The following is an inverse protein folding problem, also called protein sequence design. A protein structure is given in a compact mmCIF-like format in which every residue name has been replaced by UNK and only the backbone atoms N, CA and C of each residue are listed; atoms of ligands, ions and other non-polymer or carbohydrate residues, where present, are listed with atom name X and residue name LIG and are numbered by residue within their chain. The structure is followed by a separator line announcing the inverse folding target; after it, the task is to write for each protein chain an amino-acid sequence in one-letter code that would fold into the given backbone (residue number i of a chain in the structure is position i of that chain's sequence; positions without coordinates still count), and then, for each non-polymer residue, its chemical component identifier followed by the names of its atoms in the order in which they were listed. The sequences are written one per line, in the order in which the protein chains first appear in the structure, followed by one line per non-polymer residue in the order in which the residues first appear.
data_IF_313906445683
#
_entry.id   IF_313906445683
#
_cell.length_a   1.000
_cell.length_b   1.000
_cell.length_c   1.000
_cell.angle_alpha   90.00
_cell.angle_beta   90.00
_cell.angle_gamma   90.00
#
_symmetry.space_group_name_H-M   'P 1'
#
loop_
_entity.id
_entity.type
_entity.pdbx_description
1 polymer ?
#
# COMPACT_ATOMS: atom_id res chain seq x y z
N UNK A 1 -31.76 -76.16 31.29
CA UNK A 1 -31.04 -75.19 31.57
C UNK A 1 -30.14 -74.61 30.57
N UNK A 2 -29.66 -75.30 29.57
CA UNK A 2 -29.23 -74.28 28.61
C UNK A 2 -29.98 -73.42 27.10
N UNK A 3 -31.32 -72.89 27.71
CA UNK A 3 -32.11 -71.97 26.90
C UNK A 3 -32.11 -70.81 27.43
N UNK A 4 -31.59 -70.34 28.31
CA UNK A 4 -31.76 -69.17 29.12
C UNK A 4 -30.79 -68.28 28.96
N UNK A 5 -29.25 -68.59 28.25
CA UNK A 5 -28.53 -67.75 28.17
C UNK A 5 -27.70 -67.56 27.07
N UNK A 6 -28.50 -67.55 26.06
CA UNK A 6 -27.95 -67.53 24.75
C UNK A 6 -29.34 -65.87 24.26
N UNK A 7 -30.22 -65.53 25.14
CA UNK A 7 -31.07 -64.66 24.67
C UNK A 7 -30.89 -63.61 25.02
N UNK A 8 -29.44 -63.33 26.42
CA UNK A 8 -29.03 -62.32 26.79
C UNK A 8 -28.21 -61.40 25.72
N UNK A 9 -27.38 -62.13 25.67
CA UNK A 9 -25.60 -62.20 24.87
C UNK A 9 -26.33 -61.33 23.52
N UNK A 10 -27.49 -61.91 22.26
CA UNK A 10 -28.03 -61.11 21.50
C UNK A 10 -27.67 -60.02 21.65
N UNK A 11 -29.34 -59.30 22.46
CA UNK A 11 -28.88 -58.26 22.65
C UNK A 11 -28.17 -56.80 23.11
N UNK A 12 -26.56 -57.95 24.06
CA UNK A 12 -25.45 -56.99 24.46
C UNK A 12 -24.72 -56.34 22.99
N UNK A 13 -24.92 -58.08 22.14
CA UNK A 13 -23.89 -57.94 20.65
C UNK A 13 -24.34 -57.25 19.53
N UNK A 14 -25.63 -56.91 19.70
CA UNK A 14 -26.48 -55.71 18.88
C UNK A 14 -26.08 -54.14 19.41
N UNK A 15 -26.52 -54.11 20.50
CA UNK A 15 -25.39 -52.95 21.23
C UNK A 15 -24.21 -52.50 21.11
N UNK A 16 -23.20 -53.77 21.47
CA UNK A 16 -21.86 -53.52 21.04
C UNK A 16 -21.82 -53.13 19.35
N UNK A 17 -22.51 -53.45 18.86
CA UNK A 17 -22.27 -53.53 16.63
C UNK A 17 -23.13 -52.02 16.67
N UNK A 18 -24.05 -51.57 17.41
CA UNK A 18 -24.30 -50.41 17.33
C UNK A 18 -23.65 -48.82 17.85
N UNK A 19 -22.81 -49.56 18.70
CA UNK A 19 -21.94 -48.26 19.53
C UNK A 19 -20.93 -48.94 18.49
N UNK A 20 -20.22 -49.53 18.08
CA UNK A 20 -19.23 -49.78 17.07
C UNK A 20 -19.70 -49.26 15.64
N UNK A 21 -20.31 -48.94 15.28
CA UNK A 21 -21.12 -48.38 13.87
C UNK A 21 -21.06 -46.87 14.02
N UNK A 22 -21.82 -45.83 15.22
CA UNK A 22 -21.31 -44.98 15.53
C UNK A 22 -20.15 -44.29 15.35
N UNK A 23 -19.16 -45.18 15.80
CA UNK A 23 -17.91 -45.37 16.30
C UNK A 23 -17.01 -44.87 14.66
N UNK A 24 -17.59 -45.70 13.56
CA UNK A 24 -17.04 -45.49 12.05
C UNK A 24 -17.51 -44.22 11.55
N UNK A 25 -18.37 -44.20 11.68
CA UNK A 25 -19.38 -42.83 10.83
C UNK A 25 -19.28 -41.36 11.26
N UNK A 26 -18.95 -41.25 12.53
CA UNK A 26 -18.30 -39.75 13.11
C UNK A 26 -16.62 -39.63 12.76
N UNK A 27 -16.15 -40.38 12.96
CA UNK A 27 -14.69 -40.69 12.69
C UNK A 27 -14.51 -40.36 11.08
N UNK A 28 -15.10 -40.58 10.32
CA UNK A 28 -15.33 -40.59 8.78
C UNK A 28 -16.00 -39.17 8.74
N UNK A 29 -16.63 -38.91 9.45
CA UNK A 29 -16.98 -37.45 9.27
C UNK A 29 -15.85 -36.14 9.52
N UNK A 30 -15.33 -36.36 10.74
CA UNK A 30 -14.21 -35.76 10.96
C UNK A 30 -13.27 -36.10 9.83
N UNK A 31 -12.72 -36.71 9.59
CA UNK A 31 -11.43 -37.25 9.01
C UNK A 31 -12.03 -36.34 7.59
N UNK A 32 -13.12 -36.28 7.15
CA UNK A 32 -13.32 -35.20 5.87
C UNK A 32 -13.11 -34.10 5.93
N UNK A 33 -13.40 -33.53 7.43
CA UNK A 33 -13.63 -32.59 7.53
C UNK A 33 -12.19 -32.13 7.83
N UNK A 34 -10.85 -32.83 8.03
CA UNK A 34 -9.84 -32.39 8.63
C UNK A 34 -8.72 -32.76 7.19
N UNK A 35 -9.34 -33.58 6.16
CA UNK A 35 -8.87 -33.59 4.63
C UNK A 35 -9.25 -32.49 3.95
N UNK A 36 -10.46 -32.39 3.99
CA UNK A 36 -11.04 -30.70 3.26
C UNK A 36 -10.27 -29.41 3.75
N UNK A 37 -9.56 -29.77 4.95
CA UNK A 37 -8.59 -28.10 5.70
C UNK A 37 -7.53 -28.65 5.28
N UNK A 38 -6.74 -29.66 5.05
CA UNK A 38 -5.75 -29.67 4.79
C UNK A 38 -5.03 -29.84 3.28
N UNK A 39 -5.73 -30.08 2.55
CA UNK A 39 -5.79 -29.62 1.37
C UNK A 39 -6.32 -28.23 1.14
N UNK A 40 -7.27 -27.48 1.57
CA UNK A 40 -7.28 -26.13 1.27
C UNK A 40 -5.70 -25.23 2.19
N UNK A 41 -5.51 -25.81 2.80
CA UNK A 41 -4.19 -25.08 3.70
C UNK A 41 -3.17 -25.56 2.95
N UNK A 42 -2.83 -26.61 2.24
CA UNK A 42 -1.64 -26.85 1.40
C UNK A 42 -1.50 -25.60 0.09
N UNK A 43 -3.03 -25.58 -0.41
CA UNK A 43 -3.28 -24.29 -1.55
C UNK A 43 -3.35 -22.51 -0.81
N UNK A 44 -3.41 -22.51 0.04
CA UNK A 44 -3.01 -21.20 0.91
C UNK A 44 -1.53 -21.36 0.98
N UNK A 45 -0.86 -22.25 1.54
CA UNK A 45 0.98 -22.10 1.86
C UNK A 45 1.63 -22.32 0.79
N UNK A 46 1.28 -23.10 -0.55
CA UNK A 46 1.29 -22.60 -1.97
C UNK A 46 1.45 -21.44 -2.06
N UNK A 47 -0.08 -21.00 -2.52
CA UNK A 47 -0.37 -19.70 -3.22
C UNK A 47 -0.74 -18.29 -2.81
N UNK A 48 -0.27 -18.63 -1.79
CA UNK A 48 -0.84 -17.13 -0.51
C UNK A 48 -2.54 -16.69 -0.09
N UNK A 49 -3.14 -17.56 -1.30
CA UNK A 49 -4.56 -17.60 -0.65
C UNK A 49 -5.02 -18.71 -0.75
N UNK A 50 -5.89 -19.01 0.05
CA UNK A 50 -6.43 -20.27 0.57
C UNK A 50 -7.35 -20.51 -0.35
N UNK A 51 -7.93 -22.00 -0.44
CA UNK A 51 -9.12 -22.44 -1.36
C UNK A 51 -10.79 -21.83 0.12
N UNK A 52 -11.12 -21.19 -0.70
CA UNK A 52 -12.40 -20.58 -0.27
C UNK A 52 -13.97 -22.09 -0.25
N UNK A 53 -13.82 -22.79 -1.30
CA UNK A 53 -14.60 -23.77 -1.53
C UNK A 53 -13.90 -25.23 -0.57
N UNK A 54 -12.85 -24.91 0.02
CA UNK A 54 -11.99 -26.34 0.38
C UNK A 54 -12.36 -25.99 2.07
N UNK A 55 -12.22 -24.80 2.41
CA UNK A 55 -12.44 -23.98 4.05
C UNK A 55 -14.35 -24.34 4.16
N UNK A 56 -15.07 -24.28 3.24
CA UNK A 56 -16.71 -24.15 3.28
C UNK A 56 -16.67 -25.59 3.68
N UNK A 57 -16.33 -26.60 2.56
CA UNK A 57 -16.36 -28.39 2.77
C UNK A 57 -15.95 -28.58 4.11
N UNK A 58 -14.95 -28.13 4.36
CA UNK A 58 -14.06 -28.12 6.22
C UNK A 58 -15.47 -27.77 6.85
N UNK A 59 -15.93 -26.37 7.17
CA UNK A 59 -16.75 -26.00 7.74
C UNK A 59 -17.95 -26.96 8.25
N UNK A 60 -18.83 -26.78 7.04
CA UNK A 60 -19.56 -28.19 6.75
C UNK A 60 -19.97 -29.36 7.47
N UNK A 61 -18.78 -29.99 6.83
CA UNK A 61 -18.19 -31.32 8.19
C UNK A 61 -18.02 -31.27 9.54
N UNK A 62 -17.00 -30.52 9.94
CA UNK A 62 -16.73 -29.75 11.58
C UNK A 62 -17.54 -29.41 12.40
N UNK A 63 -19.07 -28.70 11.65
CA UNK A 63 -20.35 -28.06 12.42
C UNK A 63 -20.72 -29.58 12.56
N UNK A 64 -20.72 -30.73 11.95
CA UNK A 64 -21.60 -31.73 12.31
C UNK A 64 -20.61 -32.36 13.97
N UNK A 65 -19.56 -32.14 13.66
CA UNK A 65 -18.96 -32.69 14.88
C UNK A 65 -19.29 -32.06 16.33
N UNK A 66 -19.19 -30.93 15.86
CA UNK A 66 -19.38 -30.11 17.24
C UNK A 66 -21.36 -29.93 17.62
N UNK A 67 -21.70 -29.99 16.66
CA UNK A 67 -23.30 -30.52 17.25
C UNK A 67 -23.78 -31.62 17.38
N UNK A 68 -23.33 -32.91 17.04
CA UNK A 68 -24.06 -34.06 16.71
C UNK A 68 -23.00 -34.62 18.28
N UNK A 69 -21.77 -34.43 18.14
CA UNK A 69 -20.77 -35.36 18.86
C UNK A 69 -19.87 -34.07 20.10
N UNK A 70 -20.07 -33.83 20.86
CA UNK A 70 -19.83 -32.33 21.58
C UNK A 70 -18.94 -32.94 22.75
N UNK A 71 -19.35 -34.49 22.95
CA UNK A 71 -17.88 -34.85 23.99
C UNK A 71 -17.06 -36.09 22.95
N UNK A 72 -17.11 -35.74 22.10
CA UNK A 72 -15.92 -36.38 21.22
C UNK A 72 -14.45 -35.55 20.99
N UNK A 73 -13.81 -37.02 21.50
CA UNK A 73 -11.91 -36.62 21.47
C UNK A 73 -11.59 -35.36 20.50
N UNK A 74 -12.03 -35.66 18.99
CA UNK A 74 -11.61 -34.70 17.90
C UNK A 74 -12.29 -33.39 18.17
N UNK A 75 -12.66 -32.89 19.53
CA UNK A 75 -13.74 -31.67 19.51
C UNK A 75 -12.62 -30.27 19.27
N UNK A 76 -12.00 -30.31 20.04
CA UNK A 76 -10.87 -29.22 19.83
C UNK A 76 -10.34 -29.60 18.37
N UNK A 77 -9.91 -30.37 17.79
CA UNK A 77 -9.96 -30.38 16.46
C UNK A 77 -10.63 -29.47 15.85
N UNK A 78 -11.99 -30.14 15.85
CA UNK A 78 -13.10 -29.21 14.86
C UNK A 78 -13.24 -28.12 15.43
N UNK A 79 -12.78 -27.61 16.53
CA UNK A 79 -12.79 -25.53 16.83
C UNK A 79 -11.91 -25.36 15.92
N UNK A 80 -11.03 -26.35 16.16
CA UNK A 80 -9.41 -25.22 15.26
C UNK A 80 -9.60 -25.16 13.83
N UNK A 81 -10.71 -26.08 13.10
CA UNK A 81 -10.55 -26.49 11.85
C UNK A 81 -11.49 -25.24 11.65
N UNK A 82 -12.68 -25.44 12.34
CA UNK A 82 -13.88 -24.04 11.98
C UNK A 82 -13.26 -23.02 12.23
N UNK A 83 -12.58 -22.35 13.48
CA UNK A 83 -11.64 -20.73 13.53
C UNK A 83 -10.87 -20.70 12.61
N UNK A 84 -9.94 -21.73 11.74
CA UNK A 84 -8.78 -21.19 10.60
C UNK A 84 -10.10 -20.95 9.52
N UNK A 85 -10.74 -22.03 9.47
CA UNK A 85 -11.75 -22.01 8.33
C UNK A 85 -12.93 -20.66 7.84
N UNK A 86 -12.98 -20.22 9.36
CA UNK A 86 -14.01 -19.01 9.46
C UNK A 86 -13.11 -17.65 8.97
N UNK A 87 -12.40 -17.46 9.50
CA UNK A 87 -10.89 -16.92 9.06
C UNK A 87 -10.58 -16.05 7.73
N UNK A 88 -10.67 -17.61 7.02
CA UNK A 88 -10.38 -17.78 5.81
C UNK A 88 -11.69 -16.95 4.80
N UNK A 89 -12.60 -17.88 5.36
CA UNK A 89 -13.75 -17.55 4.56
C UNK A 89 -14.36 -16.15 4.81
N UNK A 90 -13.81 -15.10 5.54
CA UNK A 90 -13.96 -14.31 5.60
C UNK A 90 -15.29 -13.74 6.82
N UNK A 91 -15.19 -14.42 7.57
CA UNK A 91 -16.05 -14.21 8.65
C UNK A 91 -15.19 -14.38 10.10
N UNK A 92 -15.00 -13.34 10.37
CA UNK A 92 -14.59 -13.02 11.37
C UNK A 92 -15.02 -12.89 12.77
N UNK A 93 -16.51 -13.05 13.01
CA UNK A 93 -17.18 -12.95 14.17
C UNK A 93 -16.94 -14.37 14.79
N UNK A 94 -16.99 -15.43 13.59
CA UNK A 94 -17.49 -16.76 13.72
C UNK A 94 -16.12 -17.41 14.04
N UNK A 95 -15.00 -16.97 13.50
CA UNK A 95 -13.71 -17.21 14.09
C UNK A 95 -13.09 -17.33 15.25
N UNK A 96 -13.00 -16.01 15.77
CA UNK A 96 -12.88 -15.11 16.91
C UNK A 96 -14.17 -16.19 17.95
N UNK A 97 -15.35 -16.30 18.09
CA UNK A 97 -15.87 -17.69 18.66
C UNK A 97 -15.51 -18.50 18.89
N UNK A 98 -15.15 -19.41 17.99
CA UNK A 98 -14.38 -20.56 17.90
C UNK A 98 -12.89 -21.00 18.43
N UNK A 99 -11.95 -19.47 18.64
CA UNK A 99 -11.09 -19.61 18.91
C UNK A 99 -11.44 -19.12 20.59
N UNK A 100 -11.99 -18.63 21.16
CA UNK A 100 -12.26 -18.65 22.55
C UNK A 100 -12.55 -19.55 23.15
N UNK A 101 -13.59 -20.34 22.32
CA UNK A 101 -14.01 -21.56 22.89
C UNK A 101 -12.80 -22.53 23.18
N UNK A 102 -12.06 -22.49 22.29
CA UNK A 102 -10.90 -23.63 22.12
C UNK A 102 -10.00 -23.00 23.12
N UNK A 103 -9.88 -21.91 23.91
CA UNK A 103 -8.71 -21.42 24.30
C UNK A 103 -9.27 -21.27 25.77
N UNK A 104 -10.51 -20.87 26.08
CA UNK A 104 -11.35 -21.41 27.23
C UNK A 104 -11.52 -22.50 28.00
N UNK A 105 -11.97 -24.11 27.21
CA UNK A 105 -12.28 -25.26 27.28
C UNK A 105 -11.35 -26.12 27.11
N UNK A 106 -9.85 -25.23 26.28
CA UNK A 106 -9.09 -26.89 25.85
C UNK A 106 -7.44 -25.94 25.59
N UNK A 107 -7.44 -25.41 26.83
CA UNK A 107 -5.87 -24.37 26.77
C UNK A 107 -4.79 -25.71 26.92
N UNK A 108 -5.13 -26.78 27.08
CA UNK A 108 -3.88 -27.66 26.53
C UNK A 108 -3.86 -28.41 25.45
N UNK A 109 -4.90 -27.75 24.66
CA UNK A 109 -4.58 -28.50 23.32
C UNK A 109 -3.44 -28.25 22.60
N UNK A 110 -3.05 -29.05 21.45
CA UNK A 110 -1.94 -28.91 20.63
C UNK A 110 -2.35 -27.58 19.22
N UNK A 111 -3.62 -26.99 19.50
CA UNK A 111 -3.73 -25.89 18.22
C UNK A 111 -3.81 -24.55 19.59
N UNK A 112 -3.58 -24.76 20.50
CA UNK A 112 -3.78 -23.53 21.45
C UNK A 112 -3.25 -22.31 21.08
N UNK A 113 -1.61 -22.24 20.81
CA UNK A 113 -1.00 -21.09 20.39
C UNK A 113 -1.39 -21.27 19.13
N UNK A 114 -1.58 -21.34 18.54
CA UNK A 114 -1.54 -21.10 16.94
C UNK A 114 -3.49 -20.49 17.03
N UNK A 115 -4.25 -20.69 17.66
CA UNK A 115 -5.83 -20.33 18.03
C UNK A 115 -5.77 -19.04 18.73
N UNK A 116 -4.45 -18.64 19.29
CA UNK A 116 -3.97 -17.02 19.80
C UNK A 116 -4.00 -16.60 18.90
N UNK A 117 -3.26 -16.92 18.10
CA UNK A 117 -2.48 -15.97 16.78
C UNK A 117 -4.37 -15.81 15.69
N UNK A 118 -4.37 -16.89 15.54
CA UNK A 118 -6.09 -16.81 14.55
C UNK A 118 -7.13 -15.41 15.70
N UNK A 119 -7.05 -15.53 17.06
CA UNK A 119 -7.80 -15.23 17.33
C UNK A 119 -7.34 -13.52 17.54
N UNK A 120 -5.83 -13.15 17.22
CA UNK A 120 -5.30 -11.88 17.54
C UNK A 120 -6.13 -11.34 16.10
N UNK A 121 -5.80 -12.16 14.63
CA UNK A 121 -6.32 -11.85 13.46
C UNK A 121 -7.40 -11.79 13.65
N UNK A 122 -8.24 -12.17 13.86
CA UNK A 122 -9.72 -12.13 13.54
C UNK A 122 -10.11 -10.64 14.66
N UNK A 123 -9.64 -10.45 15.63
CA UNK A 123 -9.76 -9.00 16.13
C UNK A 123 -9.28 -7.96 15.35
N UNK A 124 -8.12 -8.19 14.46
CA UNK A 124 -7.91 -7.31 13.56
C UNK A 124 -9.04 -6.97 12.51
N UNK A 125 -9.15 -8.02 12.07
CA UNK A 125 -10.61 -7.97 11.27
C UNK A 125 -11.70 -7.20 11.42
N UNK A 126 -12.02 -7.36 12.53
CA UNK A 126 -13.31 -6.64 13.26
C UNK A 126 -13.22 -5.28 13.40
N UNK A 127 -11.59 -4.85 13.50
CA UNK A 127 -11.35 -3.40 13.87
C UNK A 127 -10.95 -3.30 15.35
N UNK A 128 -10.94 -4.64 16.12
CA UNK A 128 -10.56 -4.40 17.35
C UNK A 128 -9.60 -4.39 18.13
N UNK A 129 -8.66 -3.39 17.41
CA UNK A 129 -7.24 -3.36 17.32
C UNK A 129 -6.34 -3.53 18.75
N UNK A 130 -7.00 -2.91 19.83
CA UNK A 130 -6.48 -3.00 21.31
C UNK A 130 -6.21 -4.14 21.71
N UNK A 131 -7.58 -4.81 21.62
CA UNK A 131 -7.53 -6.42 21.60
C UNK A 131 -6.78 -7.15 20.88
N UNK A 132 -6.48 -6.95 19.42
CA UNK A 132 -5.71 -7.54 18.52
C UNK A 132 -4.23 -7.53 19.33
N UNK A 133 -3.94 -6.27 19.10
CA UNK A 133 -1.97 -6.18 19.69
C UNK A 133 -1.70 -6.68 21.22
N UNK A 134 -2.58 -6.45 22.14
CA UNK A 134 -2.48 -6.80 23.06
C UNK A 134 -1.93 -8.59 22.95
N UNK A 135 -2.90 -8.97 22.24
CA UNK A 135 -2.56 -11.03 21.61
C UNK A 135 -1.01 -11.35 20.74
N UNK A 136 -0.91 -10.00 20.32
CA UNK A 136 0.38 -10.37 19.21
C UNK A 136 0.99 -9.98 19.93
N UNK A 137 1.46 -9.05 21.40
CA UNK A 137 2.21 -8.86 21.84
C UNK A 137 2.82 -10.12 22.72
N UNK A 138 1.84 -10.85 23.64
CA UNK A 138 1.44 -12.14 24.28
C UNK A 138 2.30 -12.97 23.57
N UNK A 139 2.00 -13.00 21.87
CA UNK A 139 2.74 -13.94 21.24
C UNK A 139 4.42 -13.69 20.94
N UNK A 140 4.60 -12.71 20.68
CA UNK A 140 5.80 -12.14 20.46
C UNK A 140 6.90 -12.35 21.83
N UNK A 141 6.32 -11.77 23.06
CA UNK A 141 7.24 -11.98 24.17
C UNK A 141 6.98 -13.46 24.82
N UNK A 142 5.76 -14.17 24.37
CA UNK A 142 5.81 -15.19 25.25
C UNK A 142 5.98 -16.77 24.94
N UNK A 143 5.75 -18.00 25.48
CA UNK A 143 6.34 -19.62 24.92
C UNK A 143 6.18 -19.40 23.88
N UNK A 144 6.06 -18.66 22.34
CA UNK A 144 5.31 -19.69 21.33
C UNK A 144 6.97 -20.12 20.60
N UNK A 145 6.15 -21.04 19.16
CA UNK A 145 7.08 -21.46 18.54
C UNK A 145 7.16 -20.11 17.20
N UNK A 146 9.15 -20.35 16.90
CA UNK A 146 9.17 -18.89 16.26
C UNK A 146 8.32 -18.62 15.14
N UNK A 147 7.71 -19.57 14.59
CA UNK A 147 6.80 -19.24 13.15
C UNK A 147 6.01 -18.86 13.58
N UNK A 148 5.17 -18.37 14.65
CA UNK A 148 4.37 -17.64 15.29
C UNK A 148 4.55 -16.29 16.14
N UNK A 149 5.46 -16.22 16.65
CA UNK A 149 6.39 -15.40 17.26
C UNK A 149 6.74 -14.56 15.81
N UNK A 150 7.47 -14.91 14.49
CA UNK A 150 7.38 -14.43 13.36
C UNK A 150 6.06 -13.70 12.89
N UNK A 151 5.70 -14.62 13.00
CA UNK A 151 3.69 -13.56 12.25
C UNK A 151 3.53 -12.87 13.45
N UNK A 152 3.62 -12.72 14.40
CA UNK A 152 3.06 -11.60 15.83
C UNK A 152 3.81 -9.96 14.80
N UNK A 153 5.26 -10.75 15.77
CA UNK A 153 6.36 -9.10 15.11
C UNK A 153 5.95 -8.59 13.95
N UNK A 154 5.71 -9.01 12.47
CA UNK A 154 5.25 -8.87 11.14
C UNK A 154 4.06 -8.02 11.52
N UNK A 155 3.17 -8.14 12.24
CA UNK A 155 1.91 -7.68 12.65
C UNK A 155 2.46 -6.20 13.22
N UNK A 156 2.86 -6.36 14.58
CA UNK A 156 3.04 -5.27 15.66
C UNK A 156 4.47 -4.35 14.85
N UNK A 157 5.19 -4.60 13.96
CA UNK A 157 6.34 -3.70 13.25
C UNK A 157 5.29 -3.01 12.19
N UNK A 158 4.35 -3.76 11.28
CA UNK A 158 3.28 -3.07 10.83
C UNK A 158 2.93 -1.60 11.17
N UNK A 159 2.12 -2.40 12.41
CA UNK A 159 1.24 -1.53 13.21
C UNK A 159 2.10 -0.32 13.66
N UNK A 160 3.36 -0.88 14.42
CA UNK A 160 4.32 0.83 14.48
C UNK A 160 4.59 1.48 13.66
N UNK A 161 4.98 0.71 12.59
CA UNK A 161 5.04 1.78 11.22
C UNK A 161 4.08 2.95 10.94
N UNK A 162 2.94 2.77 10.72
CA UNK A 162 1.52 3.08 10.49
C UNK A 162 1.78 4.28 11.52
N UNK A 163 1.57 3.99 12.87
CA UNK A 163 1.69 4.64 13.89
C UNK A 163 3.05 6.15 13.54
N UNK A 164 3.70 5.95 12.98
CA UNK A 164 4.80 6.19 13.04
C UNK A 164 6.09 6.09 14.20
N UNK A 165 5.54 4.97 14.39
CA UNK A 165 6.96 4.81 15.82
C UNK A 165 7.78 3.99 14.66
N UNK A 166 8.98 4.47 14.35
CA UNK A 166 9.52 3.66 13.40
C UNK A 166 11.15 3.32 14.46
N UNK A 167 11.11 3.59 15.79
CA UNK A 167 11.99 2.79 16.28
C UNK A 167 11.51 1.64 16.78
N UNK A 168 10.42 1.06 17.13
CA UNK A 168 9.51 -0.32 17.79
C UNK A 168 9.23 -1.08 16.37
N UNK A 169 9.04 -0.18 15.25
CA UNK A 169 8.81 -1.10 13.96
C UNK A 169 10.04 -1.86 13.80
N UNK A 170 11.16 -1.18 13.88
CA UNK A 170 12.60 -1.57 13.72
C UNK A 170 12.73 -3.05 14.36
N UNK A 171 12.41 -2.69 15.78
CA UNK A 171 12.46 -3.60 16.77
C UNK A 171 12.01 -4.87 16.04
N UNK A 172 10.95 -5.29 15.81
CA UNK A 172 10.10 -5.90 15.31
C UNK A 172 10.47 -6.80 14.28
N UNK A 173 10.65 -6.00 13.27
CA UNK A 173 10.93 -6.42 11.89
C UNK A 173 12.47 -6.64 11.93
N UNK A 174 13.51 -6.42 12.82
CA UNK A 174 14.80 -6.92 13.00
C UNK A 174 14.66 -8.39 13.69
N UNK A 175 13.88 -8.63 14.21
CA UNK A 175 13.57 -9.87 15.39
C UNK A 175 13.34 -10.68 14.03
N UNK A 176 12.05 -10.75 13.40
CA UNK A 176 11.85 -11.40 12.34
C UNK A 176 12.99 -11.92 11.19
N UNK A 177 14.30 -11.07 10.72
CA UNK A 177 14.62 -10.75 10.22
C UNK A 177 16.07 -11.53 10.63
N UNK A 178 16.27 -10.85 11.78
CA UNK A 178 18.23 -11.97 12.07
C UNK A 178 17.80 -13.53 12.74
N UNK A 179 16.64 -13.59 13.31
CA UNK A 179 16.59 -14.63 14.53
C UNK A 179 15.48 -15.88 14.30
N UNK A 180 13.90 -15.07 14.02
CA UNK A 180 12.73 -15.20 14.16
C UNK A 180 11.82 -16.21 12.89
N UNK A 181 12.36 -15.38 11.73
CA UNK A 181 11.55 -15.38 10.03
C UNK A 181 12.42 -16.83 9.30
N UNK A 182 11.10 -17.76 8.55
CA UNK A 182 11.79 -18.52 7.19
C UNK A 182 12.27 -17.40 6.35
N UNK A 183 13.20 -17.98 6.00
CA UNK A 183 13.74 -17.37 4.23
C UNK A 183 12.47 -16.12 3.52
N UNK A 184 11.12 -16.51 3.45
CA UNK A 184 10.40 -15.61 2.85
C UNK A 184 9.87 -14.18 3.73
N UNK A 185 9.56 -14.99 5.32
CA UNK A 185 9.30 -13.95 6.44
C UNK A 185 10.92 -13.28 6.44
N UNK A 186 12.02 -13.44 6.09
CA UNK A 186 13.50 -12.20 6.21
C UNK A 186 13.75 -11.59 5.73
N UNK A 187 12.68 -12.30 3.98
CA UNK A 187 13.15 -10.92 3.12
C UNK A 187 11.94 -9.79 3.18
N UNK A 188 10.67 -10.42 3.76
CA UNK A 188 9.48 -9.66 3.78
C UNK A 188 9.65 -8.46 5.15
N UNK A 189 10.59 -9.09 6.07
CA UNK A 189 11.06 -7.97 7.23
C UNK A 189 11.67 -7.34 6.72
N UNK A 190 12.83 -7.79 5.83
CA UNK A 190 13.52 -6.76 5.46
C UNK A 190 13.14 -5.50 4.34
N UNK A 191 12.69 -5.70 3.76
CA UNK A 191 11.85 -4.88 2.86
C UNK A 191 11.25 -3.84 3.85
N UNK A 192 10.39 -4.86 5.06
CA UNK A 192 9.34 -3.40 5.43
C UNK A 192 10.29 -2.80 7.05
N UNK A 193 11.85 -3.30 6.96
CA UNK A 193 12.45 -2.52 7.41
C UNK A 193 13.08 -1.33 6.75
N UNK A 194 13.66 -1.47 5.12
CA UNK A 194 14.11 -0.57 4.39
C UNK A 194 12.57 0.53 4.14
N UNK A 195 11.09 -0.05 4.06
CA UNK A 195 10.22 0.95 3.95
C UNK A 195 10.25 1.69 4.98
N UNK A 196 10.30 1.20 6.18
CA UNK A 196 10.11 2.15 8.13
C UNK A 196 11.20 2.57 7.08
N UNK A 197 12.99 3.00 7.20
CA UNK A 197 13.59 3.84 6.72
C UNK A 197 13.55 4.93 6.04
N UNK A 198 12.47 4.48 4.93
CA UNK A 198 12.60 5.29 3.96
C UNK A 198 11.43 6.44 4.39
N UNK A 199 10.71 5.65 4.97
CA UNK A 199 9.50 6.77 5.28
C UNK A 199 9.80 8.06 7.20
N UNK A 200 11.01 7.44 7.47
CA UNK A 200 11.44 8.29 8.39
C UNK A 200 12.60 8.87 7.93
N UNK A 201 13.02 9.30 6.67
CA UNK A 201 14.00 9.78 5.80
C UNK A 201 15.10 9.05 6.09
N UNK A 202 15.64 8.03 6.61
CA UNK A 202 16.44 7.71 7.27
C UNK A 202 17.16 6.68 5.48
N UNK A 203 17.39 7.73 4.46
CA UNK A 203 17.75 7.15 3.20
C UNK A 203 18.93 6.23 2.95
N UNK A 204 19.99 6.71 3.89
CA UNK A 204 20.94 6.10 3.39
C UNK A 204 20.82 3.86 3.57
N UNK A 205 20.51 4.23 4.87
CA UNK A 205 19.95 2.42 5.72
C UNK A 205 18.85 2.13 4.52
N UNK A 206 17.20 2.65 4.28
CA UNK A 206 16.56 2.83 3.34
C UNK A 206 17.40 1.88 1.98
N UNK A 207 18.45 2.51 1.49
CA UNK A 207 19.12 2.24 0.65
C UNK A 207 19.87 0.86 0.76
N UNK A 208 20.40 0.81 1.60
CA UNK A 208 21.21 -0.66 2.19
C UNK A 208 20.96 -1.54 2.51
N UNK A 209 18.90 -1.24 2.75
CA UNK A 209 17.95 -2.29 2.84
C UNK A 209 17.96 -2.79 1.81
N UNK A 210 17.26 -2.03 0.97
CA UNK A 210 16.15 -2.38 -0.52
C UNK A 210 17.94 -3.58 -1.19
N UNK A 211 19.06 -2.97 -1.04
CA UNK A 211 19.98 -3.79 -1.93
C UNK A 211 19.93 -5.16 -1.19
N UNK A 212 20.04 -5.58 0.22
CA UNK A 212 19.52 -6.48 0.63
C UNK A 212 18.43 -7.33 0.45
N UNK A 213 17.55 -6.73 -0.11
CA UNK A 213 16.47 -7.55 -0.37
C UNK A 213 16.96 -8.38 -1.66
N UNK A 214 17.43 -7.34 -2.81
CA UNK A 214 18.19 -8.11 -4.42
C UNK A 214 18.80 -8.94 -4.30
N UNK A 215 19.24 -9.36 -2.70
CA UNK A 215 20.36 -10.41 -2.37
C UNK A 215 19.62 -11.71 -1.91
N UNK A 216 17.90 -11.55 -1.54
CA UNK A 216 17.25 -12.41 -1.01
C UNK A 216 16.20 -13.18 -1.68
N UNK A 217 16.95 -13.04 -3.48
CA UNK A 217 15.69 -13.79 -4.51
C UNK A 217 14.31 -13.12 -4.17
N UNK A 218 14.54 -12.08 -4.41
CA UNK A 218 13.01 -11.27 -4.82
C UNK A 218 12.51 -11.99 -6.16
N UNK A 219 11.33 -11.80 -5.84
CA UNK A 219 10.13 -11.83 -7.05
C UNK A 219 10.41 -10.65 -8.35
N UNK A 220 9.74 -11.35 -9.25
CA UNK A 220 9.82 -9.78 -10.57
C UNK A 220 8.87 -8.19 -9.52
N UNK A 221 8.26 -8.49 -8.94
CA UNK A 221 7.54 -7.37 -8.15
C UNK A 221 8.24 -6.57 -6.94
N UNK A 222 8.97 -7.72 -6.07
CA UNK A 222 9.89 -7.02 -5.20
C UNK A 222 10.73 -6.46 -5.53
N UNK A 223 11.91 -7.53 -6.79
CA UNK A 223 12.95 -6.77 -7.51
C UNK A 223 12.94 -5.30 -7.94
N UNK A 224 11.39 -5.03 -8.64
CA UNK A 224 10.66 -3.97 -9.25
C UNK A 224 10.74 -2.93 -8.08
N UNK A 225 10.35 -2.69 -7.03
CA UNK A 225 10.25 -2.30 -5.93
C UNK A 225 11.49 -2.02 -5.19
N UNK A 226 12.33 -2.92 -5.16
CA UNK A 226 13.77 -2.73 -4.37
C UNK A 226 14.45 -1.88 -5.69
N UNK A 227 14.56 -2.07 -6.72
CA UNK A 227 15.59 -1.10 -7.31
C UNK A 227 14.90 0.35 -7.67
N UNK A 228 13.61 0.43 -7.49
CA UNK A 228 12.74 1.30 -7.58
C UNK A 228 12.89 2.26 -6.57
N UNK A 229 12.85 1.97 -5.18
CA UNK A 229 13.05 2.56 -4.05
C UNK A 229 14.68 2.87 -3.75
N UNK A 230 15.58 1.76 -3.92
CA UNK A 230 17.32 2.27 -4.25
C UNK A 230 17.33 3.08 -5.43
N UNK A 231 16.60 3.71 -5.75
CA UNK A 231 16.61 4.87 -6.86
C UNK A 231 16.53 6.54 -5.95
N UNK A 232 15.02 6.20 -5.56
CA UNK A 232 14.39 7.09 -4.87
C UNK A 232 15.49 7.71 -4.15
N UNK A 233 16.12 6.41 -2.81
CA UNK A 233 17.13 6.87 -2.23
C UNK A 233 18.04 7.49 -2.80
N UNK A 234 18.23 6.63 -3.63
CA UNK A 234 20.35 7.37 -3.81
C UNK A 234 19.96 8.80 -4.27
N UNK A 235 18.48 9.63 -4.81
CA UNK A 235 18.38 10.75 -5.86
C UNK A 235 18.16 11.78 -4.08
N UNK A 236 17.77 11.21 -2.96
CA UNK A 236 17.51 11.98 -1.84
C UNK A 236 18.90 11.99 -1.18
N UNK A 237 19.80 11.11 -1.67
CA UNK A 237 21.14 11.38 -0.77
C UNK A 237 22.14 12.20 -2.21
N UNK A 238 21.76 12.93 -2.96
CA UNK A 238 22.67 13.20 -4.54
C UNK A 238 23.40 12.47 -4.74
N UNK A 239 23.20 11.31 -4.96
CA UNK A 239 23.38 9.97 -6.05
C UNK A 239 23.14 9.83 -7.22
N UNK A 240 22.80 10.98 -7.89
CA UNK A 240 21.84 10.44 -8.82
C UNK A 240 22.37 9.56 -10.54
N UNK A 241 24.04 9.48 -10.62
CA UNK A 241 24.20 8.73 -11.57
C UNK A 241 23.99 6.97 -10.82
N UNK A 242 24.14 6.45 -9.65
CA UNK A 242 23.19 5.32 -8.85
C UNK A 242 22.25 5.16 -9.06
N UNK A 243 21.60 6.26 -8.90
CA UNK A 243 20.10 6.25 -8.86
C UNK A 243 19.56 5.97 -10.14
N UNK A 244 19.92 6.33 -11.06
CA UNK A 244 19.94 6.15 -12.80
C UNK A 244 20.11 4.60 -13.26
N UNK A 245 21.23 4.39 -12.39
CA UNK A 245 21.64 3.17 -12.70
C UNK A 245 20.32 2.16 -12.28
N UNK A 246 20.40 2.20 -11.17
CA UNK A 246 19.14 1.35 -10.75
C UNK A 246 17.65 1.20 -11.72
N UNK A 247 17.10 2.59 -11.92
CA UNK A 247 15.63 2.51 -12.70
C UNK A 247 16.68 1.85 -14.60
N UNK A 248 17.76 2.27 -14.78
CA UNK A 248 18.44 1.62 -15.82
C UNK A 248 18.20 0.09 -16.08
N UNK A 249 18.31 -0.92 -14.83
CA UNK A 249 18.27 -2.21 -14.78
C UNK A 249 17.03 -2.69 -15.11
N UNK A 250 15.58 -1.82 -14.25
CA UNK A 250 14.10 -2.50 -14.62
C UNK A 250 14.00 -1.96 -16.36
N UNK A 251 14.47 -0.43 -16.78
CA UNK A 251 14.48 -0.36 -17.98
C UNK A 251 14.64 -1.38 -19.47
N UNK A 252 15.76 -1.81 -19.07
CA UNK A 252 16.13 -2.80 -19.88
C UNK A 252 15.81 -4.16 -19.83
N UNK A 253 14.59 -4.74 -18.91
CA UNK A 253 14.71 -5.89 -18.84
C UNK A 253 12.91 -6.09 -19.04
N UNK A 254 12.85 -7.46 -20.40
CA UNK A 254 11.57 -6.93 -20.95
C UNK A 254 10.46 -7.16 -20.20
N UNK A 255 10.58 -8.10 -18.09
CA UNK A 255 9.45 -7.89 -17.91
C UNK A 255 9.07 -6.95 -16.97
N UNK A 256 9.57 -5.52 -17.21
CA UNK A 256 9.06 -4.29 -16.84
C UNK A 256 8.70 -2.97 -17.56
N UNK A 257 8.42 -3.70 -19.01
CA UNK A 257 8.20 -3.18 -20.18
C UNK A 257 6.87 -1.98 -20.21
N UNK A 258 5.72 -2.65 -19.20
CA UNK A 258 5.00 -1.99 -18.75
C UNK A 258 4.84 -0.56 -18.19
N UNK A 259 5.84 -0.93 -17.44
CA UNK A 259 6.23 -0.04 -15.97
C UNK A 259 7.56 1.23 -17.75
N UNK A 260 7.61 0.89 -18.30
CA UNK A 260 8.81 2.04 -18.75
C UNK A 260 8.26 3.37 -18.79
N UNK A 261 7.27 3.73 -18.61
CA UNK A 261 6.61 5.26 -19.11
C UNK A 261 7.45 5.36 -17.09
N UNK A 262 6.64 4.91 -15.92
CA UNK A 262 6.64 5.43 -14.41
C UNK A 262 8.55 5.58 -14.55
N UNK A 263 9.31 4.46 -15.18
CA UNK A 263 10.88 4.90 -15.20
C UNK A 263 11.51 5.74 -15.78
N UNK A 264 10.61 6.00 -16.80
CA UNK A 264 11.43 7.55 -17.53
C UNK A 264 10.68 8.53 -16.88
N UNK A 265 9.61 8.81 -16.50
CA UNK A 265 9.42 9.62 -14.88
C UNK A 265 10.43 9.91 -13.98
N UNK A 266 10.61 8.91 -13.33
CA UNK A 266 11.51 8.60 -12.45
C UNK A 266 12.95 9.12 -12.79
N UNK A 267 13.47 8.58 -14.17
CA UNK A 267 14.54 9.01 -15.21
C UNK A 267 14.43 10.70 -15.27
N UNK A 268 13.63 11.57 -15.61
CA UNK A 268 13.28 13.14 -15.49
C UNK A 268 13.63 13.41 -14.12
N UNK A 269 13.12 13.13 -13.03
CA UNK A 269 13.11 13.24 -11.62
C UNK A 269 14.59 13.69 -11.63
N UNK A 270 15.41 12.25 -11.59
CA UNK A 270 16.90 12.64 -11.44
C UNK A 270 17.50 13.21 -12.06
N UNK A 271 17.00 14.09 -13.50
CA UNK A 271 17.86 14.90 -13.86
C UNK A 271 17.02 16.50 -13.52
N UNK A 272 16.07 16.26 -12.85
CA UNK A 272 16.19 17.78 -12.03
C UNK A 272 16.79 18.07 -10.61
N UNK A 273 16.83 16.24 -10.05
CA UNK A 273 17.76 16.64 -8.81
C UNK A 273 18.64 17.07 -9.30
N UNK A 274 20.21 16.68 -10.91
CA UNK A 274 21.29 17.17 -11.11
C UNK A 274 21.25 18.64 -11.47
N UNK A 275 20.06 19.39 -11.66
CA UNK A 275 19.98 20.59 -12.54
C UNK A 275 19.99 20.62 -14.03
N UNK A 276 20.34 19.17 -14.91
CA UNK A 276 19.98 19.23 -16.21
C UNK A 276 18.36 19.28 -16.74
N UNK A 277 17.78 20.45 -16.30
CA UNK A 277 16.57 20.98 -17.12
C UNK A 277 16.15 20.25 -18.18
N UNK A 278 17.48 20.54 -19.25
CA UNK A 278 17.03 20.32 -20.77
C UNK A 278 17.40 18.98 -20.96
N UNK A 279 17.69 17.85 -19.88
CA UNK A 279 17.17 16.26 -20.15
C UNK A 279 16.20 15.62 -19.87
N UNK A 280 15.85 16.30 -18.58
CA UNK A 280 14.76 17.05 -17.44
C UNK A 280 13.41 16.95 -18.39
N UNK A 281 13.03 17.80 -19.16
CA UNK A 281 12.40 18.64 -20.13
C UNK A 281 12.15 17.30 -21.13
N UNK A 282 13.09 16.90 -21.95
CA UNK A 282 13.14 15.94 -23.26
C UNK A 282 12.81 14.89 -22.85
N UNK A 283 13.06 14.16 -21.76
CA UNK A 283 12.79 12.92 -21.05
C UNK A 283 11.16 12.70 -20.19
N UNK A 284 10.97 13.99 -20.13
CA UNK A 284 9.12 13.92 -19.73
C UNK A 284 8.51 14.09 -20.90
N UNK A 285 9.05 14.50 -21.83
CA UNK A 285 7.97 15.21 -23.18
C UNK A 285 7.99 13.83 -23.95
N UNK A 286 9.35 12.65 -23.61
CA UNK A 286 9.19 11.56 -24.14
C UNK A 286 8.39 10.65 -23.23
N UNK A 287 8.46 11.03 -22.31
CA UNK A 287 7.47 10.15 -21.20
C UNK A 287 6.15 10.10 -21.41
N UNK A 288 5.58 11.25 -21.56
CA UNK A 288 4.28 12.01 -22.08
C UNK A 288 3.72 11.54 -22.98
N UNK A 289 4.65 11.32 -24.43
CA UNK A 289 4.30 11.23 -25.85
C UNK A 289 4.13 9.69 -26.10
N UNK A 290 4.76 8.91 -25.70
CA UNK A 290 4.91 7.78 -26.25
C UNK A 290 3.79 6.36 -25.30
N UNK A 291 3.14 7.00 -23.95
CA UNK A 291 2.80 6.80 -22.97
C UNK A 291 1.39 6.01 -23.60
N UNK A 292 0.63 5.39 -23.51
CA UNK A 292 -1.08 4.89 -23.58
C UNK A 292 -1.14 5.12 -22.30
N UNK A 293 -0.64 5.23 -21.14
CA UNK A 293 -1.06 5.13 -19.63
C UNK A 293 -1.31 7.10 -19.50
N UNK A 294 -2.76 7.06 -19.74
CA UNK A 294 -3.24 8.68 -19.42
C UNK A 294 -2.43 8.69 -17.69
N UNK A 295 -2.87 8.05 -17.15
CA UNK A 295 -2.07 8.31 -15.57
C UNK A 295 -0.70 8.80 -15.81
N UNK A 296 0.16 8.25 -16.25
CA UNK A 296 1.55 8.58 -16.47
C UNK A 296 2.12 9.97 -17.07
N UNK A 297 0.79 10.03 -18.40
CA UNK A 297 1.05 11.28 -19.49
C UNK A 297 0.45 12.22 -18.38
N UNK A 298 -0.18 12.49 -17.69
CA UNK A 298 -1.02 13.58 -16.41
C UNK A 298 0.57 13.76 -15.90
N UNK A 299 0.83 12.90 -15.42
CA UNK A 299 2.30 13.27 -14.12
C UNK A 299 3.59 14.10 -14.99
N UNK A 300 3.94 13.11 -16.19
CA UNK A 300 5.05 14.10 -16.93
C UNK A 300 4.57 15.27 -17.71
N UNK A 301 3.49 15.45 -17.70
CA UNK A 301 2.83 16.69 -17.89
C UNK A 301 2.73 17.49 -16.93
N UNK A 302 2.35 17.34 -16.07
CA UNK A 302 2.46 18.07 -14.34
C UNK A 302 4.08 18.38 -14.42
N UNK A 303 5.25 17.73 -14.47
CA UNK A 303 6.70 18.36 -14.16
C UNK A 303 6.47 18.45 -14.84
N UNK A 304 6.15 19.26 -16.33
CA UNK A 304 7.15 20.03 -17.21
C UNK A 304 6.26 21.32 -16.99
N UNK A 305 5.33 21.40 -16.68
CA UNK A 305 4.70 22.37 -16.25
C UNK A 305 5.17 23.09 -14.93
N UNK A 306 5.57 22.28 -13.88
CA UNK A 306 6.28 22.74 -12.90
C UNK A 306 7.24 23.33 -13.29
N UNK A 307 8.65 22.12 -13.66
CA UNK A 307 10.02 23.64 -14.59
C UNK A 307 9.62 24.35 -15.50
N UNK A 308 8.35 24.76 -16.22
CA UNK A 308 8.17 26.16 -16.79
C UNK A 308 7.79 26.84 -15.56
N UNK A 309 7.34 26.90 -14.60
CA UNK A 309 6.88 27.97 -14.03
C UNK A 309 7.98 28.45 -13.02
N UNK A 310 8.47 27.33 -12.34
CA UNK A 310 9.52 27.37 -11.57
C UNK A 310 10.99 27.91 -11.67
N UNK A 311 11.60 27.35 -12.65
CA UNK A 311 12.71 27.06 -13.13
C UNK A 311 12.78 28.12 -13.84
N UNK A 312 12.12 28.32 -15.23
CA UNK A 312 12.27 28.90 -16.29
C UNK A 312 11.06 30.40 -16.59
N UNK A 313 10.70 30.17 -15.60
CA UNK A 313 9.59 31.74 -15.51
C UNK A 313 8.67 31.60 -16.42
N UNK A 314 8.24 30.65 -17.43
CA UNK A 314 7.97 30.51 -18.53
C UNK A 314 6.02 30.35 -18.38
N UNK A 315 5.48 31.45 -17.87
CA UNK A 315 3.99 31.23 -17.15
C UNK A 315 2.90 30.57 -18.70
N UNK A 316 3.24 31.04 -19.62
CA UNK A 316 2.69 30.54 -20.96
C UNK A 316 2.43 29.19 -21.00
N UNK A 317 4.25 28.94 -21.20
CA UNK A 317 4.20 27.19 -21.46
C UNK A 317 3.86 26.24 -20.23
N UNK A 318 3.84 26.64 -19.46
CA UNK A 318 3.60 26.11 -17.95
C UNK A 318 2.19 25.66 -17.92
N UNK A 319 1.21 26.77 -18.26
CA UNK A 319 -0.10 27.04 -18.59
C UNK A 319 -0.27 25.44 -19.52
N UNK A 320 0.31 25.49 -20.48
CA UNK A 320 0.17 24.70 -21.50
C UNK A 320 0.12 23.50 -21.19
N UNK A 321 1.56 23.05 -20.50
CA UNK A 321 1.42 21.79 -19.99
C UNK A 321 0.54 21.54 -18.85
N UNK A 322 0.06 22.14 -17.63
CA UNK A 322 -0.82 21.86 -16.91
C UNK A 322 -1.89 21.94 -17.45
N UNK A 323 -2.58 22.40 -18.43
CA UNK A 323 -3.39 22.03 -19.58
C UNK A 323 -3.70 20.88 -20.01
N UNK A 324 -2.52 19.98 -20.74
CA UNK A 324 -2.18 18.78 -21.18
C UNK A 324 -2.34 17.80 -20.08
N UNK A 325 -1.63 18.09 -18.80
CA UNK A 325 -2.03 17.29 -17.91
C UNK A 325 -3.26 16.62 -17.41
N UNK A 326 -3.75 18.24 -17.14
CA UNK A 326 -5.56 17.88 -16.88
C UNK A 326 -6.45 17.18 -17.79
N UNK A 327 -6.05 17.52 -19.16
CA UNK A 327 -6.67 16.34 -20.40
C UNK A 327 -6.50 15.00 -20.13
N UNK A 328 -5.05 14.47 -19.88
CA UNK A 328 -4.90 13.22 -19.85
C UNK A 328 -5.27 12.49 -18.47
N UNK A 329 -5.22 13.18 -17.47
CA UNK A 329 -6.17 12.45 -16.29
C UNK A 329 -6.10 13.74 -15.31
N UNK A 330 -7.74 14.29 -15.13
CA UNK A 330 -7.93 15.58 -14.20
C UNK A 330 -8.04 14.53 -12.90
N UNK A 331 -8.30 13.43 -12.73
CA UNK A 331 -8.62 12.04 -11.91
C UNK A 331 -7.81 12.03 -10.83
N UNK A 332 -6.05 12.32 -11.34
CA UNK A 332 -5.28 12.06 -10.64
C UNK A 332 -5.21 13.31 -9.94
N UNK A 333 -3.81 13.39 -8.52
CA UNK A 333 -3.33 14.17 -7.56
C UNK A 333 -2.88 15.20 -8.93
N UNK A 334 -1.86 14.87 -9.84
CA UNK A 334 -0.92 15.46 -10.73
C UNK A 334 -2.51 16.11 -11.56
N UNK A 335 -3.55 16.26 -11.96
CA UNK A 335 -4.19 16.43 -12.78
C UNK A 335 -4.87 17.49 -12.39
N UNK A 336 -5.72 17.04 -10.95
CA UNK A 336 -5.94 17.78 -10.42
C UNK A 336 -5.36 19.41 -9.96
N UNK A 337 -4.33 19.47 -9.40
CA UNK A 337 -3.44 20.54 -9.22
C UNK A 337 -2.73 20.83 -10.47
N UNK A 338 -2.45 20.80 -11.43
CA UNK A 338 -2.56 21.00 -12.75
C UNK A 338 -3.11 21.86 -13.00
N UNK A 339 -4.98 21.23 -12.80
CA UNK A 339 -6.31 22.03 -13.59
C UNK A 339 -6.20 23.10 -13.31
N UNK A 340 -5.90 23.46 -11.25
CA UNK A 340 -5.94 24.29 -10.41
C UNK A 340 -4.73 25.55 -10.97
N UNK A 341 -3.66 24.85 -11.10
CA UNK A 341 -2.15 26.19 -11.76
C UNK A 341 -2.93 26.90 -13.11
N UNK A 342 -3.09 26.02 -13.74
CA UNK A 342 -3.61 26.41 -15.04
C UNK A 342 -4.56 27.59 -14.99
N UNK A 343 -5.90 27.32 -14.05
CA UNK A 343 -6.85 28.23 -13.67
C UNK A 343 -6.03 29.66 -13.20
N UNK A 344 -4.95 29.63 -11.87
CA UNK A 344 -4.52 30.74 -11.35
C UNK A 344 -3.84 31.70 -12.34
N UNK A 345 -3.10 30.85 -12.92
CA UNK A 345 -2.04 31.12 -14.23
C UNK A 345 -3.22 32.54 -15.06
N UNK A 346 -4.28 31.55 -15.46
CA UNK A 346 -5.06 32.19 -16.77
C UNK A 346 -5.61 33.74 -15.79
N UNK A 347 -6.10 33.54 -14.68
CA UNK A 347 -6.71 34.79 -13.42
C UNK A 347 -5.32 35.46 -13.77
N UNK A 348 -4.42 35.47 -13.28
CA UNK A 348 -3.00 36.28 -13.25
C UNK A 348 -3.06 36.96 -14.45
N UNK A 349 -2.83 36.27 -15.56
CA UNK A 349 -2.68 37.32 -16.76
C UNK A 349 -4.00 37.95 -17.45
N UNK A 350 -5.17 37.09 -16.97
CA UNK A 350 -6.11 38.47 -17.48
C UNK A 350 -6.38 40.08 -16.54
N UNK A 351 -5.55 39.83 -15.22
CA UNK A 351 -5.58 40.95 -14.02
C UNK A 351 -4.51 41.86 -14.75
N UNK A 352 -3.41 41.11 -15.15
CA UNK A 352 -1.59 41.88 -15.76
C UNK A 352 -2.48 42.50 -16.93
N UNK A 353 -2.91 41.95 -17.30
CA UNK A 353 -3.54 43.14 -19.08
C UNK A 353 -4.69 43.95 -18.55
N UNK A 354 -5.40 43.21 -17.50
CA UNK A 354 -6.27 44.51 -17.05
C UNK A 354 -5.59 46.07 -16.33
N UNK A 355 -4.67 45.20 -15.50
CA UNK A 355 -3.95 46.34 -15.06
C UNK A 355 -3.33 47.13 -16.27
N UNK A 356 -2.46 46.59 -16.39
CA UNK A 356 -1.54 47.17 -18.48
C UNK A 356 -2.55 48.26 -19.31
N UNK A 357 -3.41 47.72 -19.51
CA UNK A 357 -4.70 48.76 -20.02
C UNK A 357 -5.73 50.03 -19.43
N UNK A 358 -5.48 49.66 -17.99
CA UNK A 358 -5.63 51.14 -17.21
C UNK A 358 -4.58 52.60 -17.36
N UNK A 359 -3.20 51.37 -16.74
CA UNK A 359 -2.41 52.32 -17.31
C UNK A 359 -2.05 52.93 -18.21
N UNK A 360 -1.88 52.33 -19.48
CA UNK A 360 -2.37 52.98 -20.73
C UNK A 360 -2.77 53.79 -21.13
N UNK A 361 -4.70 53.61 -20.44
CA UNK A 361 -5.56 54.81 -20.27
C UNK A 361 -5.36 56.11 -19.60
N UNK A 362 -4.84 55.58 -18.36
CA UNK A 362 -4.34 56.79 -17.53
C UNK A 362 -3.05 57.55 -18.17
N UNK A 363 -2.18 56.90 -18.53
CA UNK A 363 -1.08 58.00 -18.89
C UNK A 363 -1.54 58.34 -20.36
N UNK A 364 -2.42 57.90 -21.08
CA UNK A 364 -2.77 58.78 -21.97
C UNK A 364 -3.95 60.09 -21.74
N UNK A 365 -4.29 59.60 -20.83
CA UNK A 365 -5.53 61.05 -20.09
C UNK A 365 -4.35 62.27 -19.72
N UNK A 366 -3.17 61.73 -18.92
CA UNK A 366 -1.93 62.44 -18.09
C UNK A 366 -1.51 63.57 -19.70
N UNK A 367 -1.02 62.54 -20.39
CA UNK A 367 -0.46 62.86 -22.12
C UNK A 367 -1.21 64.22 -22.58
N UNK A 368 -2.70 64.07 -22.65
CA UNK A 368 -3.88 65.04 -22.85
C UNK A 368 -4.16 66.44 -22.22
N UNK A 369 -4.21 66.07 -21.08
CA UNK A 369 -3.99 66.84 -20.18
C UNK A 369 -2.80 67.94 -19.98
N UNK A 370 -1.47 67.37 -20.25
CA UNK A 370 -0.19 68.15 -20.54
C UNK A 370 -0.59 68.85 -21.24
N UNK A 371 -1.03 68.77 -22.94
CA UNK A 371 -0.99 69.23 -24.25
C UNK A 371 -1.95 70.11 -24.07
N UNK A 372 -3.11 69.64 -23.84
CA UNK A 372 -4.03 71.12 -23.46
C UNK A 372 -3.70 72.31 -22.25
N UNK A 373 -3.20 71.56 -21.38
CA UNK A 373 -2.22 72.94 -20.34
C UNK A 373 -1.20 73.52 -21.03
N UNK A 374 -0.36 72.91 -21.75
CA UNK A 374 0.75 73.43 -22.65
C UNK A 374 -0.41 74.62 -24.17
N UNK A 375 -1.04 73.96 -24.70
CA UNK A 375 -1.65 74.86 -25.37
C UNK A 375 -2.29 76.10 -25.25
N UNK A 376 -2.93 75.87 -23.55
CA UNK A 376 -3.73 76.94 -23.03
C UNK A 376 -2.94 77.99 -23.06
N UNK A 377 -1.23 77.63 -21.82
CA UNK A 377 -0.82 78.80 -21.48
C UNK A 377 0.10 79.32 -22.73
N UNK A 378 0.86 78.51 -23.79
CA UNK A 378 0.73 79.75 -25.20
C UNK A 378 -0.18 80.48 -26.05
N UNK A 379 -1.13 80.41 -25.52
CA UNK A 379 -2.22 81.09 -25.75
C UNK A 379 -2.54 82.54 -25.11
N UNK A 380 -2.31 82.06 -23.51
CA UNK A 380 -2.45 82.89 -22.53
C UNK A 380 -1.29 83.96 -22.91
N UNK A 381 0.37 83.72 -23.60
CA UNK A 381 1.20 84.10 -23.59
C UNK A 381 1.22 85.28 -24.50
N UNK A 382 0.20 85.00 -25.79
CA UNK A 382 -0.06 85.90 -26.89
C UNK A 382 -1.09 86.64 -26.86
N UNK A 383 -1.64 86.47 -25.85
CA UNK A 383 -2.84 87.63 -25.12
C UNK A 383 -2.41 88.59 -24.43
N UNK A 384 -0.87 87.88 -23.46
CA UNK A 384 -0.28 89.42 -22.65
C UNK A 384 0.61 90.29 -23.66
N UNK A 385 1.04 89.78 -24.82
CA UNK A 385 1.88 90.28 -25.81
C UNK A 385 1.16 91.34 -26.37
N UNK A 386 -0.15 91.11 -26.99
CA UNK A 386 -1.53 91.84 -27.76
C UNK A 386 -1.43 93.26 -26.77
N UNK A 387 -1.23 92.79 -25.47
CA UNK A 387 -1.87 93.83 -24.85
C UNK A 387 -1.07 95.03 -24.02
N UNK A 388 0.50 94.37 -24.62
CA UNK A 388 1.72 96.02 -24.03
C UNK A 388 2.10 96.36 -25.25
N UNK A 389 1.12 96.20 -26.39
CA UNK A 389 1.35 96.91 -27.85
C UNK A 389 0.71 98.52 -27.94
N UNK A 390 -0.13 98.74 -26.57
CA UNK A 390 -0.92 99.77 -27.10
C UNK A 390 -0.21 100.40 -25.98
#
# INVERSE_FOLDING_TARGET
MMSRRINQALPVLLISLLLSAGGCVYYNTFFNARQAFDDAEKVRKEKGVGSSGGYQTAIDKALVVIEKHPNSKYYDDALYVLGVSYYYTNQPLKADRRCRELLANYPQSKYAKEMTLYLARAKLKLKEEDEAFKLFEEIFEGKYDKEYRAEAALELGQYQREQKDYPEAERYFRAVRDSLGNARQQKEAQKKLADSYFDSYKFAEALSGYLQVLGMKPDKNERYVALYRSAMCSYRLQRIPAGMDYLNKLIKDPLYYDSVTTLKIAVGQGYEYSGDLTQAEATYEEAATLTRNQTSAAEAYYRLGLIYQFDYDDLARAKAYYDKSAEANRTTESGKDALQRASDIARMQTLSKSAEDALEEELKAIKDKTARDSAAAAVGVKIVDSTARD
#
